data_IF_769700732676
#
_entry.id   IF_769700732676
#
_cell.length_a   1.000
_cell.length_b   1.000
_cell.length_c   1.000
_cell.angle_alpha   90.00
_cell.angle_beta   90.00
_cell.angle_gamma   90.00
#
_symmetry.space_group_name_H-M   'P 1'
#
loop_
_entity.id
_entity.type
_entity.pdbx_description
1 polymer ?
#
# COMPACT_ATOMS: atom_id res chain seq x y z
N UNK A 1 5.73 -14.10 9.89
CA UNK A 1 4.64 -12.92 10.47
C UNK A 1 4.59 -11.86 9.57
N UNK A 2 5.77 -11.54 8.81
CA UNK A 2 6.12 -10.38 7.84
C UNK A 2 5.15 -10.40 6.30
N UNK A 3 4.90 -11.77 5.60
CA UNK A 3 4.43 -12.30 4.79
C UNK A 3 2.75 -11.77 5.01
N UNK A 4 2.28 -12.57 6.67
CA UNK A 4 0.95 -12.36 6.84
C UNK A 4 0.03 -10.81 7.12
N UNK A 5 1.52 -10.21 7.53
CA UNK A 5 1.25 -8.37 7.38
C UNK A 5 0.95 -8.08 6.26
N UNK A 6 1.85 -8.24 5.82
CA UNK A 6 2.04 -7.36 3.68
C UNK A 6 0.52 -7.93 3.12
N UNK A 7 0.23 -9.22 3.01
CA UNK A 7 -0.57 -9.76 1.96
C UNK A 7 -2.30 -10.10 3.14
N UNK A 8 -1.80 -9.96 3.98
CA UNK A 8 -2.89 -10.39 4.96
C UNK A 8 -3.93 -8.74 6.13
N UNK A 9 -3.36 -8.89 6.90
CA UNK A 9 -3.56 -7.98 7.91
C UNK A 9 -2.69 -7.31 8.67
N UNK A 10 -2.43 -6.13 8.61
CA UNK A 10 -3.05 -4.49 7.91
C UNK A 10 -3.04 -4.57 6.35
N UNK A 11 -2.31 -5.46 5.95
CA UNK A 11 -1.67 -5.28 4.55
C UNK A 11 -3.06 -5.34 3.31
N UNK A 12 -2.83 -5.69 1.84
CA UNK A 12 -3.61 -5.81 1.44
C UNK A 12 -4.95 -6.18 1.18
N UNK A 13 -5.29 -7.44 1.97
CA UNK A 13 -6.45 -7.74 2.07
C UNK A 13 -7.19 -6.88 3.03
N UNK A 14 -6.58 -6.13 4.02
CA UNK A 14 -7.66 -5.14 4.59
C UNK A 14 -7.83 -3.69 3.65
N UNK A 15 -7.16 -3.55 3.15
CA UNK A 15 -7.52 -2.37 1.67
C UNK A 15 -8.39 -3.01 1.11
N UNK A 16 -8.52 -4.13 0.24
CA UNK A 16 -9.24 -4.64 -0.75
C UNK A 16 -10.62 -4.81 -0.10
N UNK A 17 -10.93 -5.44 1.27
CA UNK A 17 -11.88 -5.04 2.04
C UNK A 17 -12.38 -4.32 2.16
N UNK A 18 -11.85 -2.33 2.87
CA UNK A 18 -12.24 -1.83 2.80
C UNK A 18 -12.64 -0.76 1.36
N UNK A 19 -12.34 -1.05 0.29
CA UNK A 19 -12.60 -0.33 -1.42
C UNK A 19 -13.58 -1.22 -1.84
N UNK A 20 -13.92 -2.90 -1.18
CA UNK A 20 -15.07 -3.68 -1.58
C UNK A 20 -16.30 -3.05 -1.14
N UNK A 21 -16.32 -2.49 -0.18
CA UNK A 21 -17.02 -1.63 0.62
C UNK A 21 -17.43 -0.08 0.14
N UNK A 22 -16.81 0.68 -1.40
CA UNK A 22 -16.92 1.78 -1.27
C UNK A 22 -17.91 1.59 -1.98
N UNK A 23 -18.81 2.87 -1.77
CA UNK A 23 -19.78 3.15 -2.51
C UNK A 23 -19.39 3.81 -4.26
N UNK A 24 -18.39 3.86 -4.67
CA UNK A 24 -18.48 4.20 -6.03
C UNK A 24 -17.85 2.66 -6.47
N UNK A 25 -18.33 2.48 -7.66
CA UNK A 25 -18.60 0.91 -8.01
C UNK A 25 -17.15 1.09 -8.96
N UNK A 26 -16.53 1.78 -9.49
CA UNK A 26 -15.19 2.24 -10.19
C UNK A 26 -13.68 1.88 -9.09
N UNK A 27 -13.87 2.15 -7.49
CA UNK A 27 -13.21 1.34 -6.68
C UNK A 27 -12.92 0.19 -6.05
N UNK A 28 -14.31 -0.34 -6.48
CA UNK A 28 -14.54 -1.74 -6.22
C UNK A 28 -13.91 -2.34 -7.75
N UNK A 29 -13.82 -1.98 -8.56
CA UNK A 29 -13.51 -2.75 -9.95
C UNK A 29 -11.88 -2.87 -10.40
N UNK A 30 -11.77 -1.63 -10.26
CA UNK A 30 -9.87 -0.61 -10.42
C UNK A 30 -9.57 -0.40 -9.16
N UNK A 31 -8.51 -1.45 -8.77
CA UNK A 31 -7.27 -1.01 -7.82
C UNK A 31 -6.00 -0.62 -8.15
N UNK A 32 -5.35 -0.04 -8.39
CA UNK A 32 -4.23 0.83 -8.17
C UNK A 32 -3.21 -0.04 -7.87
N UNK A 33 -2.56 -1.01 -8.55
CA UNK A 33 -1.15 -1.76 -8.17
C UNK A 33 -0.01 -0.84 -7.47
N UNK A 34 0.12 -0.12 -7.73
CA UNK A 34 0.92 0.88 -6.92
C UNK A 34 0.59 1.54 -5.80
N UNK A 35 -0.61 1.59 -5.24
CA UNK A 35 -1.05 2.05 -3.71
C UNK A 35 -1.29 1.13 -3.50
N UNK A 36 -1.67 -0.06 -3.72
CA UNK A 36 -2.47 -1.63 -3.32
C UNK A 36 -1.26 -2.86 -3.14
N UNK A 37 -0.24 -2.54 -3.66
CA UNK A 37 0.80 -3.74 -3.13
C UNK A 37 2.03 -2.58 -2.50
N UNK A 38 1.81 -0.99 -2.64
CA UNK A 38 3.04 -0.70 -2.17
C UNK A 38 2.33 -0.61 -0.58
N UNK A 39 0.56 -0.80 -0.34
CA UNK A 39 0.44 -0.90 1.19
C UNK A 39 0.98 -1.50 1.89
N UNK A 40 1.01 -2.77 1.41
CA UNK A 40 1.35 -4.03 1.97
C UNK A 40 2.80 -3.59 2.46
N UNK A 41 3.89 -3.45 1.64
CA UNK A 41 5.54 -3.26 1.94
C UNK A 41 5.41 -2.24 2.78
N UNK A 42 4.30 -1.16 3.07
CA UNK A 42 4.40 -0.22 3.74
C UNK A 42 3.73 -0.31 5.17
N UNK A 43 3.02 -0.97 5.43
CA UNK A 43 2.20 -1.70 6.45
C UNK A 43 3.41 -2.73 7.47
N UNK A 44 4.17 -3.77 6.45
CA UNK A 44 5.06 -4.33 7.01
C UNK A 44 6.57 -3.69 7.71
N UNK A 45 6.99 -2.78 7.10
CA UNK A 45 7.24 -1.57 7.73
C UNK A 45 7.26 -0.98 8.96
N UNK A 46 6.05 -0.35 8.91
CA UNK A 46 5.41 0.21 10.01
C UNK A 46 4.98 -0.86 11.17
N UNK A 47 4.84 -1.73 11.18
CA UNK A 47 4.36 -2.82 12.14
C UNK A 47 5.52 -3.35 12.66
N UNK A 48 6.84 -3.02 11.88
CA UNK A 48 8.27 -2.89 12.88
C UNK A 48 8.71 -1.77 13.44
N UNK A 49 8.23 -1.00 13.03
CA UNK A 49 8.69 0.14 13.25
C UNK A 49 7.77 0.32 14.74
N UNK A 50 6.43 -0.50 14.78
CA UNK A 50 6.32 -0.34 15.92
C UNK A 50 6.27 -1.54 17.34
N UNK A 51 7.65 -2.21 17.26
CA UNK A 51 8.38 -3.42 17.89
C UNK A 51 7.29 -4.79 17.38
N UNK A 52 6.35 -4.83 16.96
CA UNK A 52 5.42 -5.91 16.80
C UNK A 52 6.54 -6.88 16.20
N UNK A 53 7.15 -7.91 16.17
CA UNK A 53 7.80 -9.36 15.85
C UNK A 53 8.47 -9.00 15.59
N UNK A 54 9.50 -7.98 16.73
CA UNK A 54 10.80 -7.42 16.12
C UNK A 54 11.98 -8.18 16.90
N UNK A 55 12.10 -9.42 16.64
CA UNK A 55 13.25 -10.20 16.84
C UNK A 55 14.17 -10.72 15.77
N UNK A 56 15.21 -10.99 15.74
CA UNK A 56 16.72 -10.62 14.90
C UNK A 56 15.80 -12.10 13.19
N UNK A 57 15.13 -13.05 13.86
CA UNK A 57 15.15 -14.12 12.59
C UNK A 57 13.65 -13.38 11.87
N UNK A 58 13.09 -12.46 12.04
CA UNK A 58 11.92 -11.69 11.66
C UNK A 58 12.83 -10.48 11.08
N UNK A 59 13.42 -9.92 11.52
CA UNK A 59 14.13 -8.68 10.91
C UNK A 59 14.84 -8.84 9.57
N UNK A 60 16.01 -10.38 9.98
CA UNK A 60 16.36 -10.89 9.01
C UNK A 60 15.43 -11.41 7.62
N UNK A 61 14.64 -12.15 8.18
CA UNK A 61 13.03 -12.67 6.83
C UNK A 61 13.07 -11.34 6.27
N UNK A 62 12.51 -10.19 7.06
CA UNK A 62 12.17 -8.98 6.21
C UNK A 62 12.88 -8.15 5.40
N UNK A 63 14.60 -8.10 5.67
CA UNK A 63 15.96 -7.68 5.01
C UNK A 63 15.85 -8.67 3.83
N UNK A 64 15.63 -10.12 3.86
CA UNK A 64 15.67 -10.87 2.48
C UNK A 64 14.40 -10.36 1.59
N UNK A 65 13.52 -10.60 2.48
CA UNK A 65 12.31 -9.97 0.91
C UNK A 65 12.32 -8.36 0.45
N UNK A 66 13.17 -7.69 1.32
CA UNK A 66 13.76 -6.23 0.86
C UNK A 66 14.34 -6.66 -0.62
N UNK A 67 15.70 -7.25 -0.06
CA UNK A 67 16.56 -7.61 -1.04
C UNK A 67 15.97 -8.81 -2.41
N UNK A 68 15.58 -9.58 -1.90
CA UNK A 68 14.31 -9.91 -3.28
C UNK A 68 13.64 -8.81 -4.19
N UNK A 69 13.18 -7.85 -3.40
CA UNK A 69 12.23 -6.81 -4.01
C UNK A 69 13.07 -6.56 -4.97
N UNK A 70 14.36 -5.73 -4.30
CA UNK A 70 15.58 -4.92 -5.40
C UNK A 70 15.87 -5.39 -6.15
N UNK A 71 15.54 -6.62 -6.19
CA UNK A 71 16.41 -7.68 -7.56
C UNK A 71 15.51 -7.68 -8.47
N UNK A 72 13.90 -8.07 -8.14
CA UNK A 72 13.08 -8.16 -8.98
C UNK A 72 12.73 -6.87 -9.93
N UNK A 73 13.01 -5.62 -9.09
CA UNK A 73 13.06 -4.81 -9.68
C UNK A 73 14.16 -4.26 -11.23
N UNK A 74 15.37 -4.86 -10.32
CA UNK A 74 16.43 -4.66 -11.17
C UNK A 74 16.01 -5.27 -12.64
N UNK A 75 15.98 -6.63 -12.28
CA UNK A 75 15.78 -7.39 -13.54
C UNK A 75 14.89 -7.30 -14.34
N UNK A 76 13.54 -7.07 -13.78
CA UNK A 76 12.32 -6.40 -14.56
C UNK A 76 12.47 -5.18 -15.64
N UNK A 77 13.31 -4.17 -15.07
CA UNK A 77 13.67 -3.41 -16.17
C UNK A 77 14.84 -3.79 -17.00
N UNK A 78 15.66 -4.73 -16.16
CA UNK A 78 16.55 -5.07 -17.68
C UNK A 78 15.82 -5.82 -18.83
N UNK A 79 15.04 -6.76 -18.09
CA UNK A 79 14.54 -7.72 -19.09
C UNK A 79 13.60 -6.87 -19.96
N UNK A 80 13.09 -5.77 -19.54
CA UNK A 80 11.82 -5.29 -20.39
C UNK A 80 13.16 -4.10 -21.22
N UNK A 81 14.25 -3.56 -20.79
CA UNK A 81 15.20 -3.26 -21.68
C UNK A 81 15.94 -4.29 -22.41
N UNK A 82 15.48 -5.26 -22.86
CA UNK A 82 16.34 -6.33 -23.49
C UNK A 82 17.36 -6.70 -23.72
N UNK A 83 17.67 -6.78 -22.49
CA UNK A 83 19.86 -6.96 -21.48
C UNK A 83 19.55 -7.67 -20.83
N UNK A 84 18.35 -8.40 -20.96
CA UNK A 84 18.60 -9.54 -20.06
C UNK A 84 17.95 -10.57 -20.99
N UNK A 85 18.46 -11.85 -21.09
CA UNK A 85 17.59 -13.49 -21.53
C UNK A 85 17.06 -14.13 -20.39
N UNK A 86 15.75 -15.36 -20.31
CA UNK A 86 15.14 -16.28 -19.63
C UNK A 86 16.63 -16.63 -18.92
N UNK A 87 17.54 -16.88 -19.60
CA UNK A 87 18.58 -18.09 -18.71
C UNK A 87 19.36 -16.94 -17.88
N UNK A 88 19.79 -15.83 -18.25
CA UNK A 88 20.59 -14.60 -17.06
C UNK A 88 19.80 -14.46 -16.08
N UNK A 89 18.49 -14.37 -16.22
CA UNK A 89 17.66 -14.12 -15.32
C UNK A 89 17.41 -15.12 -14.00
N UNK A 90 17.31 -16.40 -14.25
CA UNK A 90 17.21 -17.59 -13.53
C UNK A 90 18.90 -17.52 -12.86
N UNK A 91 19.91 -17.37 -13.40
CA UNK A 91 21.02 -17.34 -13.25
C UNK A 91 21.23 -16.34 -12.04
N UNK A 92 20.65 -15.19 -12.67
CA UNK A 92 21.07 -13.93 -11.59
C UNK A 92 19.75 -14.22 -9.93
N UNK A 93 19.05 -14.85 -10.26
CA UNK A 93 17.99 -15.48 -9.01
C UNK A 93 18.48 -16.45 -8.56
N UNK A 94 19.51 -17.26 -8.99
CA UNK A 94 20.03 -18.39 -8.20
C UNK A 94 21.57 -17.60 -7.43
N UNK A 95 22.31 -17.01 -8.27
CA UNK A 95 23.14 -16.45 -7.70
C UNK A 95 22.95 -15.34 -6.68
N UNK A 96 22.20 -14.35 -6.51
CA UNK A 96 22.08 -13.41 -5.89
C UNK A 96 21.32 -13.47 -4.75
N UNK A 97 20.17 -14.52 -4.91
CA UNK A 97 19.13 -15.00 -3.50
C UNK A 97 19.06 -16.09 -3.17
N UNK A 98 20.44 -17.37 -3.82
CA UNK A 98 20.53 -18.47 -2.95
C UNK A 98 19.30 -19.17 -3.51
N UNK A 99 18.48 -19.04 -4.80
CA UNK A 99 16.61 -19.46 -4.83
C UNK A 99 17.25 -21.11 -5.60
N UNK A 100 16.85 -21.81 -5.08
CA UNK A 100 16.98 -22.92 -6.21
C UNK A 100 16.69 -23.14 -7.96
N UNK A 101 16.66 -23.49 -8.62
CA UNK A 101 16.32 -24.05 -9.95
C UNK A 101 14.68 -23.52 -10.42
N UNK A 102 14.47 -23.83 -9.79
CA UNK A 102 12.64 -24.40 -9.88
C UNK A 102 12.07 -23.43 -9.31
N UNK A 103 12.32 -22.54 -8.34
CA UNK A 103 11.93 -21.38 -7.67
C UNK A 103 12.45 -19.93 -9.14
N UNK A 104 13.33 -20.67 -9.26
CA UNK A 104 14.12 -18.97 -10.02
C UNK A 104 13.19 -18.79 -11.20
N UNK A 105 13.23 -20.39 -11.91
CA UNK A 105 11.97 -20.46 -13.07
C UNK A 105 10.84 -19.87 -12.94
N UNK A 106 10.09 -20.47 -11.96
CA UNK A 106 9.02 -19.68 -11.39
C UNK A 106 8.87 -18.11 -11.28
N UNK A 107 9.81 -17.69 -10.42
CA UNK A 107 9.71 -16.14 -10.28
C UNK A 107 10.30 -15.97 -11.73
N UNK A 108 11.02 -15.90 -12.66
CA UNK A 108 10.89 -15.83 -13.61
C UNK A 108 10.17 -15.59 -15.18
N UNK A 109 9.50 -16.19 -14.90
CA UNK A 109 8.01 -16.61 -15.77
C UNK A 109 6.92 -15.46 -15.20
N UNK A 110 6.81 -14.86 -14.03
CA UNK A 110 6.58 -13.94 -13.14
C UNK A 110 6.78 -12.63 -14.32
N UNK A 111 8.04 -12.47 -13.88
CA UNK A 111 8.40 -10.95 -14.65
C UNK A 111 7.59 -11.05 -16.13
N UNK A 112 7.48 -11.75 -17.48
CA UNK A 112 7.14 -12.10 -18.60
C UNK A 112 5.49 -11.93 -17.96
N UNK A 113 4.88 -12.42 -17.27
CA UNK A 113 3.29 -12.39 -17.01
C UNK A 113 2.98 -11.37 -16.70
N UNK A 114 3.54 -10.73 -15.63
CA UNK A 114 3.22 -9.15 -15.25
C UNK A 114 4.40 -8.02 -14.47
N UNK A 115 5.02 -7.46 -16.22
CA UNK A 115 6.12 -6.47 -15.84
C UNK A 115 6.02 -5.69 -15.07
N UNK A 116 6.39 -4.85 -14.81
CA UNK A 116 6.59 -3.54 -13.90
C UNK A 116 6.08 -3.67 -12.47
N UNK A 117 5.74 -5.28 -11.76
CA UNK A 117 4.41 -4.81 -10.93
C UNK A 117 5.24 -4.87 -9.81
N UNK A 118 6.43 -5.51 -9.97
CA UNK A 118 7.67 -5.25 -8.60
C UNK A 118 8.26 -3.96 -8.66
N UNK A 119 8.17 -3.24 -9.32
CA UNK A 119 8.56 -1.45 -9.41
C UNK A 119 7.52 -0.87 -9.05
N UNK A 120 6.61 -1.37 -9.60
CA UNK A 120 5.43 -0.44 -8.98
C UNK A 120 4.96 -0.48 -7.69
N UNK A 121 5.17 -1.84 -6.88
CA UNK A 121 4.69 -1.86 -5.42
C UNK A 121 6.04 -0.88 -4.55
N UNK A 122 6.86 -1.15 -5.11
CA UNK A 122 8.16 -0.20 -4.65
C UNK A 122 7.92 0.94 -4.76
N UNK A 123 7.61 1.42 -5.65
CA UNK A 123 7.65 2.94 -5.52
C UNK A 123 6.20 3.29 -5.14
N UNK A 124 4.93 2.59 -5.13
CA UNK A 124 3.85 2.88 -4.15
C UNK A 124 4.33 2.63 -2.74
N UNK A 125 5.18 2.43 -2.25
CA UNK A 125 5.61 2.10 -0.84
C UNK A 125 6.21 3.34 -0.57
N UNK A 126 7.18 3.82 -1.13
CA UNK A 126 7.97 5.01 -1.12
C UNK A 126 6.90 6.04 -1.04
N UNK A 127 5.95 6.29 -2.41
CA UNK A 127 4.82 7.39 -2.18
C UNK A 127 3.96 7.28 -0.93
N UNK A 128 3.62 6.28 -0.45
CA UNK A 128 2.82 6.29 1.23
C UNK A 128 3.73 6.92 1.73
N UNK A 129 5.01 6.58 1.78
CA UNK A 129 5.94 7.45 2.77
C UNK A 129 5.69 8.67 2.94
N UNK A 130 6.09 9.36 1.29
CA UNK A 130 5.91 10.54 1.18
C UNK A 130 4.51 11.67 1.70
N UNK A 131 3.94 10.56 1.48
CA UNK A 131 2.44 11.00 1.63
C UNK A 131 2.45 11.32 2.88
N UNK A 132 2.58 10.36 3.69
CA UNK A 132 2.69 10.44 5.45
C UNK A 132 3.70 11.46 6.10
N UNK A 133 4.82 11.67 5.36
CA UNK A 133 5.78 12.66 6.11
C UNK A 133 5.52 13.59 5.57
N UNK A 134 4.37 14.01 4.29
CA UNK A 134 3.62 15.41 3.82
C UNK A 134 2.37 15.87 4.64
N UNK A 135 1.57 14.83 5.31
CA UNK A 135 0.66 14.76 5.45
C UNK A 135 0.60 15.33 7.38
N UNK A 136 2.26 14.67 8.02
CA UNK A 136 2.38 15.13 9.57
C UNK A 136 3.12 16.46 9.20
N UNK A 137 3.96 16.86 8.44
CA UNK A 137 4.00 18.11 8.56
C UNK A 137 3.02 19.01 7.95
N UNK A 138 2.12 18.68 7.37
CA UNK A 138 0.78 19.52 7.25
C UNK A 138 -0.20 19.84 8.46
N UNK A 139 -0.29 18.38 9.37
CA UNK A 139 -1.20 18.50 10.47
C UNK A 139 -0.79 18.60 11.90
N UNK A 140 0.51 18.94 11.97
CA UNK A 140 1.45 18.98 12.59
C UNK A 140 0.73 18.26 13.74
N UNK A 141 0.82 19.46 15.60
CA UNK A 141 0.24 18.27 16.20
C UNK A 141 -1.07 17.73 16.69
N UNK A 142 -2.23 17.84 15.12
CA UNK A 142 -3.32 17.24 14.59
C UNK A 142 -2.92 15.78 14.08
N UNK A 143 -1.77 15.50 13.89
CA UNK A 143 -1.50 14.46 13.07
C UNK A 143 -2.02 12.92 13.75
N UNK A 144 -2.71 12.15 13.59
CA UNK A 144 -2.98 10.81 14.14
C UNK A 144 -2.36 9.32 12.97
N UNK A 145 -1.84 8.55 13.17
CA UNK A 145 -1.28 7.27 12.66
C UNK A 145 -3.00 6.91 12.43
N UNK A 146 -3.99 6.33 13.06
CA UNK A 146 -5.44 6.46 13.29
C UNK A 146 -5.83 6.97 12.36
N UNK A 147 -5.68 8.71 12.03
CA UNK A 147 -6.87 9.68 11.28
C UNK A 147 -6.42 8.94 9.62
N UNK A 148 -4.62 9.20 9.56
CA UNK A 148 -4.40 8.97 8.14
C UNK A 148 -4.34 7.80 7.49
N UNK A 149 -3.98 6.27 8.58
CA UNK A 149 -4.49 5.42 7.94
C UNK A 149 -5.95 4.80 7.43
N UNK A 150 -6.77 5.38 8.05
CA UNK A 150 -8.11 5.49 8.09
C UNK A 150 -8.69 5.64 6.93
N UNK A 151 -8.29 7.47 6.65
CA UNK A 151 -8.30 7.94 5.42
C UNK A 151 -7.78 7.48 3.72
N UNK A 152 -6.55 6.83 4.67
CA UNK A 152 -5.93 5.86 3.03
C UNK A 152 -7.11 5.02 2.70
N UNK A 153 -7.31 3.96 3.78
CA UNK A 153 -8.19 2.92 3.87
C UNK A 153 -10.21 3.24 3.47
N UNK A 154 -10.32 4.43 3.76
CA UNK A 154 -11.38 4.80 3.44
C UNK A 154 -11.45 5.42 1.95
N UNK A 155 -10.51 6.24 1.40
CA UNK A 155 -10.05 6.37 0.07
C UNK A 155 -10.26 5.70 -0.97
N UNK A 156 -9.67 4.28 -0.27
CA UNK A 156 -8.91 2.85 -1.44
C UNK A 156 -7.63 3.19 -2.44
N UNK A 157 -7.59 2.35 -2.97
CA UNK A 157 -6.29 1.94 -4.11
C UNK A 157 -6.39 3.11 -4.72
N UNK A 158 -6.47 4.17 -5.21
CA UNK A 158 -6.33 5.30 -6.17
C UNK A 158 -4.38 5.25 -6.37
N UNK A 159 -4.34 5.99 -7.77
CA UNK A 159 -2.97 6.24 -8.11
C UNK A 159 -2.28 7.46 -6.79
N UNK A 160 -1.25 6.65 -6.76
CA UNK A 160 -0.61 7.43 -5.23
C UNK A 160 -0.38 9.00 -5.66
N UNK A 161 -0.52 9.92 -6.90
CA UNK A 161 -1.08 11.36 -7.23
C UNK A 161 -2.40 11.53 -6.86
N UNK A 162 -3.71 10.61 -6.88
CA UNK A 162 -5.48 11.07 -7.07
C UNK A 162 -5.10 10.75 -5.28
N UNK A 163 -4.81 10.12 -4.74
CA UNK A 163 -4.22 9.93 -3.06
C UNK A 163 -4.35 10.35 -2.73
N UNK A 164 -2.60 11.47 -2.66
CA UNK A 164 -2.42 12.35 -2.03
C UNK A 164 -3.45 14.09 -2.63
N UNK A 165 -4.12 13.82 -3.41
CA UNK A 165 -4.95 14.97 -3.67
C UNK A 165 -6.08 14.63 -2.91
N UNK A 166 -6.93 13.44 -2.72
CA UNK A 166 -8.08 13.07 -1.94
C UNK A 166 -7.85 13.45 -0.29
N UNK A 167 -6.23 12.91 -0.05
CA UNK A 167 -6.08 12.96 1.39
C UNK A 167 -5.97 14.71 2.03
N UNK A 168 -5.38 15.63 1.32
CA UNK A 168 -5.18 16.94 1.02
C UNK A 168 -6.65 17.58 1.39
N UNK A 169 -7.88 16.95 0.65
CA UNK A 169 -9.25 18.07 1.11
C UNK A 169 -9.27 17.14 2.34
N UNK A 170 -9.19 15.81 3.01
CA UNK A 170 -9.31 15.18 3.98
C UNK A 170 -9.12 15.95 4.62
N UNK A 171 -7.91 16.34 5.06
CA UNK A 171 -7.12 16.77 5.74
C UNK A 171 -7.39 18.27 6.16
N UNK A 172 -8.01 19.04 4.52
CA UNK A 172 -7.91 20.40 5.09
C UNK A 172 -9.31 20.41 5.63
N UNK A 173 -10.43 19.40 5.36
CA UNK A 173 -11.33 19.67 6.13
C UNK A 173 -11.53 19.31 8.39
N UNK A 174 -10.18 18.19 8.17
CA UNK A 174 -9.87 17.97 9.56
C UNK A 174 -9.38 19.36 10.03
N UNK A 175 -8.21 19.97 9.45
CA UNK A 175 -8.12 21.41 10.30
C UNK A 175 -8.42 22.28 10.27
N UNK A 176 -9.91 21.93 9.78
CA UNK A 176 -10.77 23.10 9.84
C UNK A 176 -12.02 23.17 10.76
N UNK A 177 -11.83 21.30 11.57
CA UNK A 177 -13.22 21.36 12.31
C UNK A 177 -12.58 21.77 13.97
N UNK A 178 -13.61 22.49 14.84
CA UNK A 178 -13.25 22.44 16.03
C UNK A 178 -12.54 21.69 16.82
N UNK A 179 -11.74 22.08 18.17
CA UNK A 179 -10.80 21.31 18.82
C UNK A 179 -11.39 20.15 19.57
N UNK A 180 -12.88 20.70 19.64
CA UNK A 180 -13.53 19.72 20.94
C UNK A 180 -14.05 18.87 20.41
N UNK A 181 -14.39 18.29 19.34
CA UNK A 181 -14.88 16.81 18.63
C UNK A 181 -13.87 15.82 18.90
N UNK A 182 -12.73 16.08 19.59
CA UNK A 182 -11.65 14.46 19.48
C UNK A 182 -11.98 13.69 20.87
N UNK A 183 -12.65 14.03 22.10
CA UNK A 183 -12.91 13.21 22.97
C UNK A 183 -13.91 12.23 22.39
N UNK A 184 -15.05 11.80 21.47
CA UNK A 184 -15.31 11.22 21.43
C UNK A 184 -15.24 9.82 20.81
N UNK A 185 -15.19 8.72 21.43
CA UNK A 185 -14.33 7.47 20.38
C UNK A 185 -15.55 7.33 19.18
N UNK A 186 -15.67 6.87 18.23
CA UNK A 186 -16.10 6.18 16.95
C UNK A 186 -16.76 4.94 17.41
N UNK A 187 -18.04 4.85 18.14
CA UNK A 187 -18.47 3.86 18.51
C UNK A 187 -19.52 3.59 16.85
N UNK A 188 -19.39 2.16 16.97
CA UNK A 188 -20.26 2.29 15.58
C UNK A 188 -21.24 2.35 15.10
N UNK A 189 -21.42 3.53 14.13
CA UNK A 189 -22.66 3.98 13.69
C UNK A 189 -23.06 3.56 12.03
N UNK A 190 -23.55 2.77 12.08
CA UNK A 190 -23.90 2.00 10.15
C UNK A 190 -24.36 3.80 9.41
N UNK A 191 -23.93 3.66 8.68
CA UNK A 191 -23.84 4.66 7.67
C UNK A 191 -25.21 4.95 6.72
N UNK A 192 -26.14 5.41 7.64
CA UNK A 192 -27.13 5.55 7.02
C UNK A 192 -27.78 7.16 6.80
N UNK A 193 -26.64 7.89 7.11
CA UNK A 193 -26.90 9.71 7.18
C UNK A 193 -26.33 10.29 5.58
N UNK A 194 -25.19 9.33 5.08
CA UNK A 194 -24.64 10.02 3.81
C UNK A 194 -25.65 9.57 2.70
N UNK A 195 -26.11 8.89 2.15
CA UNK A 195 -27.28 8.44 1.62
C UNK A 195 -28.71 9.46 1.30
N UNK A 196 -28.66 10.09 2.48
CA UNK A 196 -29.61 11.31 2.37
C UNK A 196 -29.15 12.25 1.98
N UNK A 197 -27.79 12.96 1.94
CA UNK A 197 -27.21 13.69 1.33
C UNK A 197 -27.42 13.68 -0.42
N UNK A 198 -26.93 12.94 -0.47
CA UNK A 198 -26.69 12.54 -1.68
C UNK A 198 -28.18 12.58 -2.64
N UNK A 199 -29.05 12.17 -2.56
CA UNK A 199 -30.27 12.00 -2.77
C UNK A 199 -31.19 13.24 -3.05
N UNK A 200 -30.91 14.16 -2.16
CA UNK A 200 -31.15 15.94 -2.04
C UNK A 200 -30.81 16.87 -3.56
N UNK A 201 -29.53 15.84 -3.65
CA UNK A 201 -29.00 17.12 -4.94
C UNK A 201 -29.16 17.02 -6.32
N UNK A 202 -29.93 15.20 -6.39
CA UNK A 202 -30.41 14.62 -7.74
C UNK A 202 -32.14 15.29 -7.70
N UNK A 203 -32.74 16.11 -7.25
CA UNK A 203 -34.10 16.40 -7.18
C UNK A 203 -34.03 17.85 -7.04
N UNK A 204 -32.99 18.95 -7.54
CA UNK A 204 -32.98 20.23 -8.23
C UNK A 204 -32.41 20.59 -9.44
#
# INVERSE_FOLDING_TARGET
ASLVVREGYPGRCLMSSWASRSIFPLRVIHQDEATAGGWGHYCEERIKEMGFDDNPPSRFMMLQSHVLACVRVMLDVKIAAGKLGWQQTVESLIDHMGMDRVCAEAEARRFVSQPGVPLLHYWGRDRLREIRRWAKDKMESRFTETFFHTSILKTGPLPPPLLKRQLDHLITDELHRPPDEHGKGHGHGHGTASKKAFLKKKAK
#
